data_IF_661852846167
#
_entry.id   IF_661852846167
#
_cell.length_a   1.000
_cell.length_b   1.000
_cell.length_c   1.000
_cell.angle_alpha   90.00
_cell.angle_beta   90.00
_cell.angle_gamma   90.00
#
_symmetry.space_group_name_H-M   'P 1'
#
loop_
_entity.id
_entity.type
_entity.pdbx_description
1 polymer ?
#
# COMPACT_ATOMS: atom_id res chain seq x y z
N UNK A 1 2.54 -38.16 -48.36
CA UNK A 1 2.23 -36.63 -48.18
C UNK A 1 0.55 -36.16 -48.05
N UNK A 2 0.03 -35.53 -47.05
CA UNK A 2 -1.29 -35.22 -46.38
C UNK A 2 -1.68 -34.58 -47.00
N UNK A 3 -2.35 -34.31 -48.15
CA UNK A 3 -2.88 -33.65 -48.66
C UNK A 3 -4.14 -32.27 -47.33
N UNK A 4 -3.44 -30.76 -47.62
CA UNK A 4 -4.70 -29.98 -46.58
C UNK A 4 -5.57 -29.98 -47.11
N UNK A 5 -6.41 -29.56 -45.90
CA UNK A 5 -8.31 -29.36 -45.84
C UNK A 5 -8.93 -28.07 -45.83
N UNK A 6 -9.61 -27.64 -47.05
CA UNK A 6 -10.08 -26.12 -46.43
C UNK A 6 -10.94 -26.01 -45.64
N UNK A 7 -10.12 -24.84 -44.92
CA UNK A 7 -11.94 -24.11 -43.55
C UNK A 7 -11.90 -23.13 -44.32
N UNK A 8 -13.49 -22.80 -44.13
CA UNK A 8 -13.85 -21.85 -44.88
C UNK A 8 -14.58 -21.22 -43.50
N UNK A 9 -14.70 -19.43 -43.36
CA UNK A 9 -14.80 -18.95 -42.58
C UNK A 9 -16.30 -18.09 -42.86
N UNK A 10 -16.82 -17.26 -41.77
CA UNK A 10 -17.78 -16.81 -42.31
C UNK A 10 -17.97 -15.11 -43.19
N UNK A 11 -16.98 -14.91 -43.05
CA UNK A 11 -16.59 -13.64 -43.89
C UNK A 11 -16.33 -14.55 -45.56
N UNK A 12 -16.00 -15.69 -45.81
CA UNK A 12 -15.95 -15.58 -47.37
C UNK A 12 -14.28 -16.59 -47.18
N UNK A 13 -13.62 -16.15 -46.61
CA UNK A 13 -12.40 -16.27 -46.53
C UNK A 13 -11.79 -17.95 -46.54
N UNK A 14 -10.77 -18.13 -46.69
CA UNK A 14 -10.47 -19.87 -46.78
C UNK A 14 -9.06 -19.97 -46.50
N UNK A 15 -8.79 -20.81 -45.49
CA UNK A 15 -7.57 -21.38 -45.17
C UNK A 15 -7.47 -22.74 -45.37
N UNK A 16 -6.11 -23.18 -45.60
CA UNK A 16 -6.02 -24.69 -46.05
C UNK A 16 -5.51 -25.14 -44.46
N UNK A 17 -5.57 -26.11 -43.46
CA UNK A 17 -5.21 -26.68 -42.22
C UNK A 17 -4.63 -28.16 -42.77
N UNK A 18 -3.05 -28.67 -41.99
CA UNK A 18 -2.92 -30.22 -42.38
C UNK A 18 -3.12 -30.51 -41.26
N UNK A 19 -3.87 -30.65 -40.35
CA UNK A 19 -4.45 -30.76 -38.59
C UNK A 19 -5.38 -31.37 -39.07
N UNK A 20 -5.68 -33.11 -39.07
CA UNK A 20 -7.43 -33.71 -39.27
C UNK A 20 -7.96 -33.16 -37.37
N UNK A 21 -9.38 -33.21 -37.94
CA UNK A 21 -10.37 -32.91 -37.34
C UNK A 21 -10.54 -34.31 -36.32
N UNK A 22 -9.73 -34.99 -34.71
CA UNK A 22 -10.49 -35.97 -34.54
C UNK A 22 -11.89 -35.63 -33.67
N UNK A 23 -12.62 -36.71 -34.24
CA UNK A 23 -14.29 -36.42 -34.37
C UNK A 23 -14.53 -36.74 -32.71
N UNK A 24 -14.40 -35.23 -32.26
CA UNK A 24 -15.65 -35.46 -30.66
C UNK A 24 -16.38 -36.14 -30.70
N UNK A 25 -17.15 -37.08 -30.36
CA UNK A 25 -17.98 -37.62 -29.86
C UNK A 25 -19.22 -36.79 -29.21
N UNK A 26 -20.59 -37.21 -29.94
CA UNK A 26 -21.40 -35.95 -29.49
C UNK A 26 -21.50 -36.03 -28.04
N UNK A 27 -21.40 -34.41 -27.13
CA UNK A 27 -21.63 -34.69 -26.08
C UNK A 27 -23.14 -34.19 -26.21
N UNK A 28 -24.00 -34.60 -25.12
CA UNK A 28 -25.74 -34.39 -24.72
C UNK A 28 -26.02 -33.09 -24.79
N UNK A 29 -26.80 -32.31 -25.83
CA UNK A 29 -27.50 -31.22 -26.03
C UNK A 29 -27.40 -30.67 -24.91
N UNK A 30 -26.42 -29.82 -24.09
CA UNK A 30 -26.79 -28.43 -23.31
C UNK A 30 -28.16 -27.96 -23.53
N UNK A 31 -29.10 -28.13 -23.02
CA UNK A 31 -30.32 -26.85 -23.17
C UNK A 31 -29.86 -25.53 -22.92
N UNK A 32 -30.14 -24.48 -23.56
CA UNK A 32 -29.55 -23.16 -23.70
C UNK A 32 -30.12 -22.42 -22.27
N UNK A 33 -29.49 -22.56 -21.32
CA UNK A 33 -29.56 -21.84 -19.75
C UNK A 33 -29.60 -20.17 -20.36
N UNK A 34 -30.67 -19.74 -20.37
CA UNK A 34 -30.53 -17.99 -20.69
C UNK A 34 -29.92 -17.13 -19.91
N UNK A 35 -28.98 -16.48 -20.37
CA UNK A 35 -27.98 -15.92 -19.90
C UNK A 35 -28.67 -15.22 -18.68
N UNK A 36 -28.35 -15.53 -17.37
CA UNK A 36 -28.99 -14.28 -16.03
C UNK A 36 -27.99 -12.85 -16.47
N UNK A 37 -29.17 -11.92 -16.94
CA UNK A 37 -27.85 -10.93 -16.73
C UNK A 37 -27.84 -10.17 -15.78
N UNK A 38 -29.14 -10.71 -14.67
CA UNK A 38 -29.09 -9.73 -13.42
C UNK A 38 -28.12 -10.16 -12.33
N UNK A 39 -27.30 -11.42 -12.91
CA UNK A 39 -25.44 -11.78 -12.58
C UNK A 39 -24.63 -10.89 -12.36
N UNK A 40 -24.69 -11.00 -13.91
CA UNK A 40 -22.98 -9.92 -14.71
C UNK A 40 -23.68 -8.56 -14.10
N UNK A 41 -24.87 -7.73 -14.41
CA UNK A 41 -24.86 -6.64 -13.63
C UNK A 41 -24.11 -6.06 -12.25
N UNK A 42 -24.42 -7.13 -11.48
CA UNK A 42 -24.03 -7.36 -10.01
C UNK A 42 -22.49 -6.99 -10.18
N UNK A 43 -22.12 -8.47 -10.55
CA UNK A 43 -20.34 -7.64 -10.78
C UNK A 43 -19.67 -6.72 -11.69
N UNK A 44 -20.39 -6.39 -12.54
CA UNK A 44 -20.03 -4.90 -13.01
C UNK A 44 -20.35 -3.76 -12.17
N UNK A 45 -21.38 -3.93 -11.23
CA UNK A 45 -21.43 -2.86 -10.27
C UNK A 45 -20.22 -2.60 -9.41
N UNK A 46 -19.97 -4.02 -8.94
CA UNK A 46 -19.09 -4.31 -8.14
C UNK A 46 -17.51 -3.67 -8.43
N UNK A 47 -17.38 -4.10 -9.40
CA UNK A 47 -16.17 -3.65 -10.04
C UNK A 47 -16.06 -1.79 -10.45
N UNK A 48 -17.02 -1.46 -10.79
CA UNK A 48 -16.83 -0.01 -10.88
C UNK A 48 -16.86 0.91 -9.51
N UNK A 49 -17.34 0.42 -8.48
CA UNK A 49 -17.42 0.64 -7.03
C UNK A 49 -15.92 0.70 -6.28
N UNK A 50 -15.10 -0.51 -7.05
CA UNK A 50 -13.40 -0.15 -6.60
C UNK A 50 -12.79 0.52 -7.25
N UNK A 51 -12.36 0.93 -8.68
CA UNK A 51 -12.31 1.74 -9.47
C UNK A 51 -12.61 3.84 -8.55
N UNK A 52 -13.93 3.74 -8.34
CA UNK A 52 -14.42 5.08 -7.73
C UNK A 52 -13.97 5.44 -6.93
N UNK A 53 -13.21 4.81 -5.73
CA UNK A 53 -12.81 4.43 -4.66
C UNK A 53 -11.35 4.91 -4.53
N UNK A 54 -10.27 3.96 -5.27
CA UNK A 54 -9.36 5.01 -5.32
C UNK A 54 -8.95 5.95 -5.90
N UNK A 55 -9.84 5.98 -7.28
CA UNK A 55 -9.62 7.37 -7.68
C UNK A 55 -9.93 8.47 -6.34
N UNK A 56 -11.05 8.35 -5.90
CA UNK A 56 -11.86 9.30 -4.62
C UNK A 56 -10.18 9.62 -3.66
N UNK A 57 -10.08 8.16 -3.49
CA UNK A 57 -8.66 8.40 -2.38
C UNK A 57 -7.54 9.51 -3.09
N UNK A 58 -6.80 8.80 -4.12
CA UNK A 58 -6.33 9.87 -4.53
C UNK A 58 -6.09 11.39 -4.41
N UNK A 59 -7.63 11.79 -5.27
CA UNK A 59 -7.44 13.67 -5.15
C UNK A 59 -7.99 13.62 -3.75
N UNK A 60 -8.60 13.25 -2.84
CA UNK A 60 -8.99 13.66 -1.24
C UNK A 60 -7.41 13.47 -0.65
N UNK A 61 -6.32 12.78 -0.73
CA UNK A 61 -5.16 12.86 -0.44
C UNK A 61 -4.28 14.01 -1.34
N UNK A 62 -4.72 14.71 -2.48
CA UNK A 62 -4.05 15.85 -3.15
C UNK A 62 -4.54 16.83 -2.86
N UNK A 63 -5.76 16.96 -2.46
CA UNK A 63 -6.51 18.19 -1.45
C UNK A 63 -6.31 18.72 -0.14
N UNK A 64 -6.20 17.11 0.71
CA UNK A 64 -5.79 17.33 1.51
C UNK A 64 -4.24 17.74 2.34
N UNK A 65 -3.27 16.96 0.89
CA UNK A 65 -2.18 17.34 1.63
C UNK A 65 -1.44 18.87 0.96
N UNK A 66 -1.39 19.38 2.22
CA UNK A 66 -0.74 20.66 1.50
C UNK A 66 0.52 21.24 0.13
N UNK A 67 0.06 21.18 -0.67
CA UNK A 67 1.51 21.29 -1.58
C UNK A 67 2.07 22.85 -1.32
N UNK A 68 2.26 22.43 0.08
CA UNK A 68 3.87 23.67 0.28
C UNK A 68 4.84 22.82 -0.33
N UNK A 69 5.35 23.48 -1.13
CA UNK A 69 6.19 23.81 -2.19
C UNK A 69 7.86 23.81 -1.08
N UNK A 70 8.83 22.59 -0.78
CA UNK A 70 9.48 22.77 0.24
C UNK A 70 10.53 24.10 -0.43
N UNK A 71 10.61 24.87 -1.50
CA UNK A 71 10.90 26.24 -1.86
C UNK A 71 10.00 27.38 -1.04
N UNK A 72 9.20 27.15 -0.38
CA UNK A 72 8.67 28.08 0.37
C UNK A 72 8.36 28.21 1.72
N UNK A 73 8.81 26.85 2.36
CA UNK A 73 8.92 27.19 3.99
C UNK A 73 10.25 27.44 4.54
N UNK A 74 9.34 28.29 5.66
CA UNK A 74 10.46 29.14 6.34
C UNK A 74 11.45 28.67 6.84
N UNK A 75 12.77 29.00 6.90
CA UNK A 75 14.03 28.66 7.65
C UNK A 75 13.69 27.61 8.82
N UNK A 76 12.71 27.78 9.41
CA UNK A 76 12.37 26.87 10.67
C UNK A 76 11.67 25.70 10.35
N UNK A 77 11.22 25.83 9.53
CA UNK A 77 10.95 24.68 9.10
C UNK A 77 12.12 23.24 8.63
N UNK A 78 12.92 24.21 8.10
CA UNK A 78 14.24 23.18 7.58
C UNK A 78 15.05 22.80 9.31
N UNK A 79 15.14 23.58 10.12
CA UNK A 79 15.62 22.90 11.34
C UNK A 79 14.91 21.87 11.89
N UNK A 80 13.29 22.09 11.74
CA UNK A 80 12.48 20.94 12.52
C UNK A 80 12.64 19.94 12.09
N UNK A 81 12.62 20.00 10.33
CA UNK A 81 13.14 18.74 9.46
C UNK A 81 14.26 17.77 10.03
N UNK A 82 14.97 18.71 10.43
CA UNK A 82 16.54 17.90 10.30
C UNK A 82 16.37 17.62 12.16
N UNK A 83 16.00 18.27 13.14
CA UNK A 83 16.27 17.83 15.02
C UNK A 83 15.16 16.95 14.65
N UNK A 84 14.14 16.89 13.82
CA UNK A 84 13.45 15.09 13.86
C UNK A 84 13.98 13.90 13.00
N UNK A 85 14.96 14.38 12.32
CA UNK A 85 15.04 13.21 11.17
C UNK A 85 15.71 12.01 11.81
N UNK A 86 16.81 11.88 12.59
CA UNK A 86 17.15 10.61 13.26
C UNK A 86 16.01 9.93 13.79
N UNK A 87 14.77 10.67 14.58
CA UNK A 87 14.15 9.84 14.98
C UNK A 87 12.16 9.47 14.05
N UNK A 88 12.22 10.48 13.27
CA UNK A 88 11.59 9.76 12.06
C UNK A 88 12.08 8.31 11.44
N UNK A 89 13.30 8.34 10.80
CA UNK A 89 14.08 7.43 10.44
C UNK A 89 13.69 5.91 11.69
N UNK A 90 14.10 5.99 12.56
CA UNK A 90 13.99 5.23 14.07
C UNK A 90 12.64 4.99 13.44
N UNK A 91 11.56 5.73 14.06
CA UNK A 91 9.91 5.35 13.68
C UNK A 91 9.37 4.66 12.65
N UNK A 92 9.89 5.20 11.22
CA UNK A 92 9.60 4.41 10.00
C UNK A 92 10.45 2.73 9.87
N UNK A 93 11.72 2.59 10.32
CA UNK A 93 11.96 1.40 10.75
C UNK A 93 11.44 0.78 11.51
N UNK A 94 11.27 0.87 12.97
CA UNK A 94 10.09 0.24 13.46
C UNK A 94 9.09 0.25 13.35
N UNK A 95 8.23 0.88 12.92
CA UNK A 95 7.13 0.64 12.07
C UNK A 95 6.91 -0.64 11.04
N UNK A 96 8.26 -0.41 10.07
CA UNK A 96 8.49 -1.80 9.23
C UNK A 96 8.43 -2.95 9.81
N UNK A 97 9.89 -2.69 10.93
CA UNK A 97 9.87 -4.29 11.78
C UNK A 97 8.53 -4.79 12.04
N UNK A 98 7.71 -4.06 12.72
CA UNK A 98 6.55 -4.55 13.39
C UNK A 98 4.91 -5.30 12.72
N UNK A 99 5.66 -4.48 11.94
CA UNK A 99 4.70 -5.20 10.27
C UNK A 99 4.63 -6.38 9.70
N UNK A 100 6.04 -6.96 10.52
CA UNK A 100 6.52 -8.38 9.76
C UNK A 100 6.49 -9.44 10.82
N UNK A 101 6.37 -8.70 12.09
CA UNK A 101 6.22 -9.90 13.29
C UNK A 101 4.40 -9.54 14.04
N UNK A 102 4.32 -11.43 14.41
CA UNK A 102 3.13 -11.50 14.88
C UNK A 102 2.68 -10.59 16.07
N UNK A 103 3.69 -10.58 17.57
CA UNK A 103 3.39 -10.04 18.37
C UNK A 103 5.01 -9.04 18.92
N UNK A 104 4.17 -7.61 18.95
CA UNK A 104 5.58 -7.14 18.75
C UNK A 104 5.74 -6.84 20.54
N UNK A 105 6.97 -6.84 21.12
CA UNK A 105 7.27 -6.63 22.66
C UNK A 105 6.94 -4.64 22.72
N UNK A 106 6.48 -4.17 23.88
CA UNK A 106 6.55 -3.11 24.40
C UNK A 106 5.62 -2.32 23.72
N UNK A 107 5.16 -3.09 22.83
CA UNK A 107 3.27 -2.16 22.40
C UNK A 107 2.63 -0.88 22.50
N UNK A 108 2.49 -0.69 24.35
CA UNK A 108 2.26 0.09 24.93
C UNK A 108 3.35 1.56 24.78
N UNK A 109 4.55 1.02 25.14
CA UNK A 109 6.05 2.28 25.28
C UNK A 109 5.99 2.69 23.88
N UNK A 110 6.05 1.72 22.71
CA UNK A 110 5.97 1.98 21.53
C UNK A 110 5.05 3.25 20.75
N UNK A 111 3.85 2.88 21.50
CA UNK A 111 2.70 3.84 21.05
C UNK A 111 2.79 5.06 21.57
N UNK A 112 2.89 4.89 23.04
CA UNK A 112 3.10 6.77 23.49
C UNK A 112 4.28 6.96 23.01
N UNK A 113 5.70 6.62 22.92
CA UNK A 113 6.24 7.43 22.06
C UNK A 113 5.90 7.89 20.78
N UNK A 114 5.51 7.27 19.97
CA UNK A 114 4.94 8.05 18.50
C UNK A 114 3.66 8.81 18.74
N UNK A 115 2.65 8.71 19.58
CA UNK A 115 2.22 10.01 19.85
C UNK A 115 2.95 11.07 20.60
N UNK A 116 3.72 10.79 21.10
CA UNK A 116 5.12 12.18 21.54
C UNK A 116 5.73 12.69 20.29
N UNK A 117 5.79 11.93 19.05
CA UNK A 117 6.52 12.07 18.06
C UNK A 117 5.67 13.02 16.99
N UNK A 118 4.61 12.63 17.17
CA UNK A 118 3.44 13.50 16.37
C UNK A 118 3.35 14.98 17.04
N UNK A 119 2.90 14.73 18.51
CA UNK A 119 2.89 15.73 19.26
C UNK A 119 3.85 17.11 18.43
N UNK A 120 5.15 16.41 18.51
CA UNK A 120 6.76 17.76 18.29
C UNK A 120 6.15 17.76 16.62
N UNK A 121 6.05 17.02 15.71
CA UNK A 121 5.87 17.18 14.68
C UNK A 121 4.76 18.55 14.13
N UNK A 122 3.37 18.45 14.82
CA UNK A 122 2.41 19.33 15.66
C UNK A 122 3.38 20.74 15.63
N UNK A 123 3.85 20.70 16.59
CA UNK A 123 4.36 21.90 17.25
C UNK A 123 5.08 22.39 15.98
N UNK A 124 6.18 21.46 15.41
CA UNK A 124 6.92 22.19 13.89
C UNK A 124 5.64 22.71 13.46
N UNK A 125 4.99 22.05 12.57
CA UNK A 125 3.89 23.12 11.82
C UNK A 125 3.02 24.29 12.39
N UNK A 126 2.70 24.25 13.99
CA UNK A 126 2.37 25.65 14.12
C UNK A 126 3.45 26.64 14.79
N UNK A 127 4.59 26.47 14.07
CA UNK A 127 5.52 27.63 13.82
C UNK A 127 6.66 27.36 15.65
N UNK A 128 6.10 26.63 16.52
CA UNK A 128 7.04 26.34 17.17
C UNK A 128 8.22 25.73 17.85
N UNK A 129 8.98 26.00 16.94
CA UNK A 129 9.96 25.09 16.39
C UNK A 129 11.07 24.96 17.76
N UNK A 130 11.27 25.69 18.30
CA UNK A 130 11.52 25.10 19.75
C UNK A 130 11.65 24.46 20.89
N UNK A 131 9.93 24.30 21.07
CA UNK A 131 9.72 23.53 21.76
C UNK A 131 9.75 22.28 20.90
N UNK A 132 9.40 22.09 19.64
CA UNK A 132 9.16 21.15 18.93
C UNK A 132 10.88 20.33 18.67
N UNK A 133 12.14 21.10 18.82
CA UNK A 133 13.64 20.38 18.59
C UNK A 133 13.85 19.86 20.44
N UNK A 134 13.38 20.25 21.37
CA UNK A 134 13.79 19.94 22.63
C UNK A 134 12.63 18.77 22.58
N UNK A 135 11.30 18.84 22.32
CA UNK A 135 10.49 17.26 22.08
C UNK A 135 11.70 16.51 21.36
N UNK A 136 12.11 16.12 20.27
CA UNK A 136 12.75 16.08 19.51
C UNK A 136 13.76 15.02 20.35
N UNK A 137 14.58 15.64 20.97
CA UNK A 137 15.83 15.45 21.92
C UNK A 137 15.17 14.73 22.63
N UNK A 138 14.58 15.33 23.23
CA UNK A 138 13.69 13.66 24.66
C UNK A 138 13.22 12.17 23.67
N UNK A 139 12.43 12.32 22.70
CA UNK A 139 12.35 11.57 21.35
C UNK A 139 13.55 10.18 21.79
N UNK A 140 14.35 11.12 21.29
CA UNK A 140 15.95 10.33 20.93
C UNK A 140 16.89 9.69 22.53
N UNK A 141 16.27 10.22 23.34
CA UNK A 141 16.79 9.46 24.92
C UNK A 141 15.74 8.37 25.27
N UNK A 142 14.79 8.70 24.56
CA UNK A 142 13.65 7.63 24.97
C UNK A 142 13.74 6.71 23.86
N UNK A 143 13.95 6.97 22.59
CA UNK A 143 14.49 5.85 21.79
C UNK A 143 16.20 5.20 22.09
N UNK A 144 16.82 5.93 22.80
CA UNK A 144 18.36 5.20 23.11
C UNK A 144 17.94 4.25 24.27
N UNK A 145 17.46 4.77 25.04
CA UNK A 145 16.59 3.64 26.50
C UNK A 145 15.66 2.19 25.66
N UNK A 146 14.95 3.00 24.61
CA UNK A 146 14.00 1.77 24.29
C UNK A 146 15.34 0.52 23.59
N UNK A 147 16.04 0.88 23.01
CA UNK A 147 16.64 0.23 22.18
C UNK A 147 18.17 -0.47 23.17
N UNK A 148 18.50 0.30 24.04
CA UNK A 148 19.13 -0.61 25.59
C UNK A 148 18.50 -1.66 26.00
N UNK A 149 17.36 -1.38 26.07
CA UNK A 149 16.53 -2.68 27.11
C UNK A 149 16.62 -3.29 26.27
N UNK A 150 16.28 -3.48 25.07
CA UNK A 150 16.09 -4.39 23.79
C UNK A 150 16.88 -5.52 23.58
N UNK A 151 18.29 -5.08 23.67
CA UNK A 151 20.06 -5.52 23.49
C UNK A 151 19.96 -6.49 25.02
N UNK A 152 19.60 -5.88 26.03
CA UNK A 152 19.98 -6.51 27.28
C UNK A 152 18.49 -7.66 27.22
N UNK A 153 18.05 -7.86 26.86
CA UNK A 153 16.85 -8.83 27.21
C UNK A 153 17.42 -10.10 26.02
N UNK A 154 18.07 -9.35 24.94
CA UNK A 154 18.27 -10.23 23.01
C UNK A 154 19.63 -10.49 24.19
N UNK A 155 20.41 -10.32 24.83
CA UNK A 155 22.03 -10.78 25.93
C UNK A 155 21.42 -12.14 26.47
N UNK A 156 20.08 -11.86 27.15
CA UNK A 156 19.54 -12.72 28.33
C UNK A 156 18.94 -14.01 27.72
N UNK A 157 18.54 -14.00 26.51
CA UNK A 157 17.69 -14.54 25.80
C UNK A 157 18.86 -15.81 24.99
N UNK A 158 19.92 -16.02 25.21
CA UNK A 158 21.23 -16.81 24.54
C UNK A 158 21.66 -17.64 25.35
#
# INVERSE_FOLDING_TARGET
>A
MTHPWPHHHTDGSVHYTHCWPEAVEALPASEPTRPDWRRRLRGAAGMVGASGLAAGAIWFAMLCDPTVSRAALPPSADVCTNAGHAVRVWFDAETARRARVAEAPHQHAFNSMLLWYRSAEGKCAAGRTQEAVRSFQSLERMIAGFDANRQDRDEADE
#
